data_IF_529758061495
#
_entry.id   IF_529758061495
#
_cell.length_a   1.000
_cell.length_b   1.000
_cell.length_c   1.000
_cell.angle_alpha   90.00
_cell.angle_beta   90.00
_cell.angle_gamma   90.00
#
_symmetry.space_group_name_H-M   'P 1'
#
loop_
_entity.id
_entity.type
_entity.pdbx_description
1 polymer ?
#
# COMPACT_ATOMS: atom_id res chain seq x y z
N UNK A 1 -5.08 -9.23 -14.21
CA UNK A 1 -4.72 -8.73 -12.40
C UNK A 1 -5.07 -7.00 -12.78
N UNK A 2 -5.46 -6.14 -11.86
CA UNK A 2 -5.55 -5.10 -12.43
C UNK A 2 -4.67 -4.17 -11.35
N UNK A 3 -3.55 -3.45 -12.36
CA UNK A 3 -2.53 -2.56 -11.35
C UNK A 3 -3.46 -1.28 -11.39
N UNK A 4 -2.42 -0.54 -10.19
CA UNK A 4 -2.70 0.81 -9.67
C UNK A 4 -2.36 1.54 -10.90
N UNK A 5 -3.39 2.85 -11.04
CA UNK A 5 -2.85 3.76 -12.00
C UNK A 5 -1.06 4.48 -12.21
N UNK A 6 -0.69 4.09 -10.62
CA UNK A 6 1.38 4.09 -10.83
C UNK A 6 2.14 2.77 -11.56
N UNK A 7 1.31 2.45 -12.09
CA UNK A 7 2.17 0.95 -12.28
C UNK A 7 3.30 1.02 -12.72
N UNK A 8 3.78 2.28 -13.46
CA UNK A 8 5.70 2.02 -13.93
C UNK A 8 5.79 2.66 -12.52
N UNK A 9 5.72 3.01 -11.62
CA UNK A 9 6.61 3.03 -10.28
C UNK A 9 6.16 1.82 -9.27
N UNK A 10 5.10 1.04 -9.59
CA UNK A 10 4.81 -0.29 -8.71
C UNK A 10 5.46 -1.49 -8.99
N UNK A 11 6.46 -1.91 -7.60
CA UNK A 11 7.26 -2.94 -7.86
C UNK A 11 6.76 -4.37 -8.16
N UNK A 12 5.54 -4.77 -7.97
CA UNK A 12 4.67 -5.89 -7.89
C UNK A 12 4.55 -5.60 -9.43
N UNK A 13 4.37 -5.01 -10.37
CA UNK A 13 3.87 -4.87 -11.80
C UNK A 13 5.73 -4.61 -12.47
N UNK A 14 6.66 -4.84 -11.68
CA UNK A 14 7.60 -5.13 -12.57
C UNK A 14 8.49 -6.27 -12.92
N UNK A 15 8.93 -6.95 -13.73
CA UNK A 15 9.80 -8.36 -14.05
C UNK A 15 11.06 -7.59 -12.81
N UNK A 16 11.44 -8.91 -12.17
CA UNK A 16 12.72 -9.15 -11.94
C UNK A 16 13.99 -8.65 -12.64
N UNK A 17 13.78 -8.70 -13.79
CA UNK A 17 14.65 -7.81 -15.06
C UNK A 17 14.73 -6.62 -15.07
N UNK A 18 13.67 -6.20 -14.58
CA UNK A 18 13.27 -4.45 -14.91
C UNK A 18 13.90 -4.32 -13.61
N UNK A 19 13.54 -4.94 -12.19
CA UNK A 19 13.94 -4.24 -11.22
C UNK A 19 15.30 -4.02 -10.67
N UNK A 20 16.08 -5.21 -11.67
CA UNK A 20 17.52 -5.50 -11.30
C UNK A 20 18.62 -4.49 -11.75
N UNK A 21 17.49 -3.58 -13.20
CA UNK A 21 18.16 -2.47 -14.16
C UNK A 21 17.86 -1.74 -14.51
N UNK A 22 17.03 -0.82 -12.75
CA UNK A 22 16.55 0.31 -11.93
C UNK A 22 18.23 1.33 -11.66
N UNK A 23 18.31 1.90 -12.51
CA UNK A 23 19.80 2.87 -12.26
C UNK A 23 19.41 3.53 -10.65
N UNK A 24 18.58 3.75 -10.09
CA UNK A 24 18.67 4.31 -8.85
C UNK A 24 18.32 3.62 -7.48
N UNK A 25 18.09 2.28 -7.85
CA UNK A 25 17.84 1.31 -6.81
C UNK A 25 18.62 1.72 -5.58
N UNK A 26 19.44 2.06 -5.69
CA UNK A 26 20.49 1.85 -3.85
C UNK A 26 20.00 3.25 -3.46
N UNK A 27 19.01 4.20 -3.88
CA UNK A 27 18.93 5.03 -3.24
C UNK A 27 17.36 6.01 -3.42
N UNK A 28 16.48 5.21 -3.99
CA UNK A 28 15.40 5.90 -4.74
C UNK A 28 14.44 5.73 -3.43
N UNK A 29 13.97 6.78 -3.07
CA UNK A 29 12.77 6.49 -1.76
C UNK A 29 11.56 4.92 -2.41
N UNK A 30 11.24 4.45 -1.55
CA UNK A 30 9.86 2.96 -1.67
C UNK A 30 9.31 3.60 -0.74
N UNK A 31 7.95 3.72 -1.49
CA UNK A 31 6.81 4.10 -0.74
C UNK A 31 6.03 2.57 -0.02
N UNK A 32 5.55 2.67 1.02
CA UNK A 32 4.92 1.42 1.32
C UNK A 32 3.38 2.17 2.46
N UNK A 33 2.40 1.92 1.59
CA UNK A 33 1.16 2.48 2.28
C UNK A 33 0.67 1.81 3.09
N UNK A 34 0.26 1.89 4.67
CA UNK A 34 -0.01 0.78 5.57
C UNK A 34 -1.72 1.21 5.91
N UNK A 35 -2.58 0.24 6.17
CA UNK A 35 -3.79 0.82 6.43
C UNK A 35 -4.76 -0.54 7.32
N UNK A 36 -6.28 -0.73 7.53
CA UNK A 36 -6.91 -1.56 7.75
C UNK A 36 -7.81 -1.76 7.51
N UNK A 37 -7.99 -3.29 7.48
CA UNK A 37 -9.54 -3.76 7.82
C UNK A 37 -10.80 -3.55 8.73
N UNK A 38 -11.17 -2.43 9.29
CA UNK A 38 -11.72 -2.16 10.63
C UNK A 38 -12.76 -1.71 10.35
N UNK A 39 -13.75 -1.75 11.53
CA UNK A 39 -14.99 -0.69 11.42
C UNK A 39 -14.78 0.60 12.03
N UNK A 40 -15.58 1.34 10.82
CA UNK A 40 -15.32 2.10 10.29
C UNK A 40 -17.28 3.34 10.89
N UNK A 41 -17.49 3.23 11.69
CA UNK A 41 -19.40 3.46 12.17
C UNK A 41 -20.28 2.53 11.32
N UNK A 42 -21.06 2.43 11.54
CA UNK A 42 -21.99 1.96 10.39
C UNK A 42 -22.51 2.25 9.07
N UNK A 43 -22.07 2.96 8.60
CA UNK A 43 -22.35 3.65 7.47
C UNK A 43 -20.56 3.92 6.27
N UNK A 44 -19.67 3.80 6.92
CA UNK A 44 -18.57 3.94 5.81
C UNK A 44 -17.88 2.13 5.92
N UNK A 45 -17.44 1.94 4.85
CA UNK A 45 -16.77 0.67 4.72
C UNK A 45 -15.91 0.10 5.35
N UNK A 46 -15.31 -0.73 5.58
CA UNK A 46 -14.67 -1.16 6.43
C UNK A 46 -12.92 -1.02 6.01
N UNK A 47 -12.94 -0.96 4.53
CA UNK A 47 -11.76 -1.10 4.15
C UNK A 47 -11.65 1.00 3.60
N UNK A 48 -11.93 1.10 4.42
CA UNK A 48 -11.66 3.27 4.43
C UNK A 48 -10.21 3.50 4.66
N UNK A 49 -9.38 3.02 5.65
CA UNK A 49 -8.18 2.98 5.91
C UNK A 49 -7.11 2.59 4.67
N UNK A 50 -7.35 1.42 3.86
CA UNK A 50 -6.74 0.44 2.73
C UNK A 50 -6.81 1.60 1.61
N UNK A 51 -8.68 1.89 1.34
CA UNK A 51 -8.50 2.58 0.12
C UNK A 51 -7.96 3.64 -0.02
N UNK A 52 -7.69 4.85 1.06
CA UNK A 52 -7.41 6.10 1.33
C UNK A 52 -5.48 6.33 0.87
N UNK A 53 -5.34 5.40 1.37
CA UNK A 53 -3.74 4.79 1.24
C UNK A 53 -3.43 5.04 -0.23
N UNK A 54 -4.39 3.98 -0.83
CA UNK A 54 -4.12 3.83 -2.31
C UNK A 54 -4.78 4.76 -3.15
N UNK A 55 -5.70 5.70 -3.20
CA UNK A 55 -6.31 6.96 -3.64
C UNK A 55 -5.15 8.24 -3.49
N UNK A 56 -4.67 8.55 -2.05
CA UNK A 56 -3.63 9.68 -2.03
C UNK A 56 -2.25 9.06 -2.71
N UNK A 57 -1.91 7.79 -2.64
CA UNK A 57 -0.64 7.16 -3.47
C UNK A 57 -1.18 7.92 -5.24
N UNK A 58 -2.22 7.21 -5.46
CA UNK A 58 -2.53 7.26 -7.23
C UNK A 58 -2.49 9.49 -7.49
N UNK A 59 -3.30 10.47 -6.82
CA UNK A 59 -3.48 11.43 -6.60
C UNK A 59 -1.79 12.04 -6.54
N UNK A 60 -1.28 12.06 -5.99
CA UNK A 60 0.35 12.37 -5.58
C UNK A 60 1.33 12.18 -6.44
N UNK A 61 1.45 10.98 -6.80
CA UNK A 61 2.33 10.55 -7.93
C UNK A 61 2.24 10.53 -9.45
N UNK A 62 0.57 10.89 -9.81
CA UNK A 62 0.66 11.57 -10.75
C UNK A 62 1.00 13.12 -10.94
N UNK A 63 1.11 13.50 -9.60
CA UNK A 63 1.74 15.05 -9.69
C UNK A 63 3.42 15.65 -9.75
N UNK A 64 3.84 13.73 -9.55
CA UNK A 64 5.41 13.89 -9.65
C UNK A 64 5.74 13.95 -11.26
N UNK A 65 6.80 14.28 -11.66
CA UNK A 65 7.44 14.32 -13.09
C UNK A 65 7.79 13.07 -13.22
N UNK A 66 7.67 12.59 -14.61
CA UNK A 66 7.63 11.13 -15.17
C UNK A 66 9.31 10.59 -14.57
N UNK A 67 10.11 11.31 -14.65
CA UNK A 67 11.67 11.11 -14.57
C UNK A 67 12.18 11.21 -12.43
N UNK A 68 11.12 11.14 -12.13
CA UNK A 68 11.73 11.27 -10.40
C UNK A 68 11.93 10.31 -9.98
N UNK A 69 12.79 9.77 -9.07
CA UNK A 69 13.07 8.16 -8.85
C UNK A 69 11.89 8.16 -7.36
N UNK A 70 11.31 7.09 -7.39
CA UNK A 70 9.95 7.04 -6.27
C UNK A 70 9.32 5.47 -7.04
N UNK A 71 9.42 4.65 -6.18
CA UNK A 71 8.61 3.24 -6.20
C UNK A 71 7.98 2.79 -5.22
N UNK A 72 6.64 2.13 -5.23
CA UNK A 72 5.87 1.84 -4.83
C UNK A 72 5.72 0.12 -4.35
N UNK A 73 5.95 0.27 -2.92
CA UNK A 73 5.67 -1.18 -2.90
C UNK A 73 3.99 -1.79 -2.65
N UNK A 74 4.06 -3.21 -1.85
CA UNK A 74 2.44 -3.71 -2.10
C UNK A 74 2.13 -2.93 -0.74
N UNK A 75 1.14 -2.25 -1.09
CA UNK A 75 0.51 -2.14 0.11
C UNK A 75 0.34 -2.96 1.70
N UNK A 76 -0.20 -2.49 2.86
CA UNK A 76 -0.28 -3.39 3.92
C UNK A 76 -1.68 -3.31 4.10
N UNK A 77 -2.68 -4.01 3.95
CA UNK A 77 -3.87 -3.26 3.75
C UNK A 77 -4.78 -4.00 5.14
N UNK A 78 -3.98 -4.85 5.65
CA UNK A 78 -4.58 -5.64 7.17
C UNK A 78 -3.95 -5.56 8.31
N UNK A 79 -3.76 -4.73 9.17
CA UNK A 79 -3.26 -4.60 10.66
C UNK A 79 -3.26 -4.83 11.38
N UNK A 80 -2.49 -4.42 13.03
CA UNK A 80 -3.35 -4.69 14.10
C UNK A 80 -4.12 -4.17 14.87
N UNK A 81 -5.49 -4.30 14.52
CA UNK A 81 -6.98 -4.04 14.52
C UNK A 81 -7.39 -4.69 15.90
N UNK A 82 -6.99 -4.66 16.83
CA UNK A 82 -7.27 -5.78 18.30
C UNK A 82 -8.50 -4.99 18.83
N UNK A 83 -8.28 -3.40 19.15
CA UNK A 83 -9.29 -2.52 19.50
C UNK A 83 -10.66 -2.50 18.50
N UNK A 84 -10.36 -3.07 17.52
CA UNK A 84 -12.04 -3.11 16.71
C UNK A 84 -12.25 -4.75 16.34
N UNK A 85 -12.32 -6.23 17.42
CA UNK A 85 -12.03 -7.16 16.87
C UNK A 85 -13.54 -7.47 17.02
N UNK A 86 -13.97 -6.50 18.06
CA UNK A 86 -15.51 -6.88 18.26
C UNK A 86 -16.58 -6.38 17.78
N UNK A 87 -16.23 -6.08 16.55
CA UNK A 87 -16.98 -5.40 15.62
C UNK A 87 -17.20 -6.24 14.23
N UNK A 88 -18.35 -6.71 13.75
CA UNK A 88 -18.28 -7.29 12.39
C UNK A 88 -17.34 -6.48 10.61
N UNK A 89 -16.73 -7.56 10.45
CA UNK A 89 -16.29 -7.37 9.12
C UNK A 89 -14.35 -6.79 9.58
N UNK A 90 -13.75 -6.59 10.67
CA UNK A 90 -12.78 -6.42 10.85
C UNK A 90 -11.87 -7.60 10.91
N UNK A 91 -10.64 -7.05 9.69
CA UNK A 91 -9.37 -8.49 10.06
C UNK A 91 -8.67 -8.00 10.71
N UNK A 92 -7.46 -8.85 10.93
CA UNK A 92 -6.23 -8.60 12.03
C UNK A 92 -5.29 -9.54 11.48
N UNK A 93 -4.18 -9.14 12.06
CA UNK A 93 -2.70 -9.92 11.86
C UNK A 93 -2.13 -9.45 13.18
N UNK A 94 -1.57 -10.44 13.62
CA UNK A 94 -0.63 -10.48 15.22
C UNK A 94 0.68 -9.08 14.93
N UNK A 95 0.91 -8.60 16.18
CA UNK A 95 2.29 -8.00 15.97
C UNK A 95 3.09 -8.58 15.25
N UNK A 96 3.59 -9.82 15.79
CA UNK A 96 4.52 -10.55 15.14
C UNK A 96 4.08 -10.88 13.82
N UNK A 97 3.28 -11.39 13.31
CA UNK A 97 2.75 -11.72 11.49
C UNK A 97 3.83 -10.07 10.81
N UNK A 98 3.36 -8.38 11.86
CA UNK A 98 3.55 -7.54 10.87
C UNK A 98 4.93 -7.10 11.17
N UNK A 99 5.71 -7.61 12.10
CA UNK A 99 6.73 -7.22 12.73
C UNK A 99 7.92 -8.40 11.35
N UNK A 100 7.32 -9.39 11.11
CA UNK A 100 7.70 -9.86 9.43
C UNK A 100 7.27 -9.92 8.43
N UNK A 101 6.63 -8.74 7.94
CA UNK A 101 6.21 -8.56 6.41
C UNK A 101 7.68 -7.88 6.13
#
# INVERSE_FOLDING_TARGET
MNFPSYRDRYLPAMTLRRIGSLPDKSWAPVILATGAIEQHGPHLPVAVDALMGQVWLSLSLARLPSGASCYVAPPITIGKSNEHTGFPGTLMISRLSLIHI
#
